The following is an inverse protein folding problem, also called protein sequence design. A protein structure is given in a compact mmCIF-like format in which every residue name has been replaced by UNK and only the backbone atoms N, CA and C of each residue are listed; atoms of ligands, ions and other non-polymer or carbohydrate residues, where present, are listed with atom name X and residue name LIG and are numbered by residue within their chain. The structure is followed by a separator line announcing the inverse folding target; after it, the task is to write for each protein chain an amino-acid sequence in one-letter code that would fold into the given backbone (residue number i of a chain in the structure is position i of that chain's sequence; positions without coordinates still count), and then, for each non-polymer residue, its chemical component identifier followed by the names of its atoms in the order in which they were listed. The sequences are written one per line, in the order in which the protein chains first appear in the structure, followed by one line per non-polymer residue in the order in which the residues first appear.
data_IF_871329753146
#
_entry.id   IF_871329753146
#
_cell.length_a   1.000
_cell.length_b   1.000
_cell.length_c   1.000
_cell.angle_alpha   90.00
_cell.angle_beta   90.00
_cell.angle_gamma   90.00
#
_symmetry.space_group_name_H-M   'P 1'
#
loop_
_entity.id
_entity.type
_entity.pdbx_description
1 polymer ?
2 non-polymer ?
3 non-polymer ?
4 non-polymer ?
5 water ?
#
# COMPACT_ATOMS: atom_id res chain seq x y z
N UNK A 10 -2.86 -13.33 -13.63
CA UNK A 10 -2.93 -11.88 -13.95
C UNK A 10 -3.52 -11.07 -12.80
N UNK A 11 -2.86 -9.97 -12.53
CA UNK A 11 -3.33 -9.01 -11.56
C UNK A 11 -4.50 -8.35 -12.31
N UNK A 12 -5.64 -8.15 -11.65
CA UNK A 12 -6.77 -7.62 -12.40
C UNK A 12 -6.61 -6.13 -12.78
N UNK A 13 -7.29 -5.79 -13.86
CA UNK A 13 -7.39 -4.42 -14.30
C UNK A 13 -8.31 -3.71 -13.32
N UNK A 14 -8.21 -2.39 -13.28
CA UNK A 14 -9.10 -1.60 -12.42
C UNK A 14 -10.54 -1.73 -12.88
N UNK A 15 -11.48 -1.68 -11.93
CA UNK A 15 -12.91 -1.70 -12.25
C UNK A 15 -13.49 -0.34 -12.55
N UNK A 16 -12.69 0.71 -12.38
CA UNK A 16 -13.21 2.06 -12.53
C UNK A 16 -13.17 2.51 -13.97
N UNK A 17 -13.74 3.69 -14.25
CA UNK A 17 -13.80 4.24 -15.61
C UNK A 17 -12.51 4.81 -16.19
N UNK A 18 -11.56 5.21 -15.35
CA UNK A 18 -10.36 5.82 -15.86
C UNK A 18 -9.33 4.78 -16.22
N UNK A 19 -8.56 5.05 -17.26
CA UNK A 19 -7.39 4.25 -17.58
C UNK A 19 -6.35 4.58 -16.50
N UNK A 20 -5.33 3.74 -16.37
CA UNK A 20 -4.36 3.85 -15.27
C UNK A 20 -2.91 3.87 -15.74
N UNK A 21 -2.17 4.83 -15.18
CA UNK A 21 -0.75 4.99 -15.46
C UNK A 21 0.06 4.69 -14.22
N UNK A 22 1.35 4.49 -14.43
CA UNK A 22 2.26 4.21 -13.34
C UNK A 22 3.68 4.71 -13.62
N UNK A 23 4.33 5.24 -12.59
CA UNK A 23 5.73 5.62 -12.64
C UNK A 23 6.35 5.53 -11.23
N UNK A 24 7.68 5.64 -11.19
CA UNK A 24 8.42 5.69 -9.94
C UNK A 24 9.00 7.08 -9.67
N UNK A 25 9.01 7.46 -8.41
CA UNK A 25 9.62 8.72 -7.96
C UNK A 25 10.53 8.46 -6.78
N UNK A 26 11.78 8.91 -6.91
CA UNK A 26 12.73 8.95 -5.80
C UNK A 26 13.27 10.36 -5.62
N UNK A 27 12.92 10.97 -4.48
CA UNK A 27 13.45 12.29 -4.12
C UNK A 27 13.46 12.53 -2.59
N UNK A 28 14.59 12.90 -2.00
CA UNK A 28 15.92 12.92 -2.68
C UNK A 28 16.43 11.50 -3.02
N UNK A 29 17.65 11.44 -3.53
CA UNK A 29 18.32 10.20 -3.90
C UNK A 29 18.84 9.34 -2.72
N UNK A 30 18.83 9.88 -1.48
CA UNK A 30 19.49 9.23 -0.33
C UNK A 30 18.56 8.23 0.38
N UNK A 31 19.15 7.48 1.32
CA UNK A 31 18.36 6.56 2.13
C UNK A 31 17.32 7.25 3.06
N UNK A 32 17.42 8.56 3.25
CA UNK A 32 16.41 9.35 3.94
C UNK A 32 15.39 10.02 3.03
N UNK A 33 15.58 9.88 1.73
CA UNK A 33 14.65 10.43 0.77
C UNK A 33 13.38 9.61 0.71
N UNK A 34 12.45 10.10 -0.11
CA UNK A 34 11.22 9.39 -0.43
C UNK A 34 11.42 8.57 -1.72
N UNK A 35 10.95 7.32 -1.66
CA UNK A 35 10.83 6.41 -2.79
C UNK A 35 9.38 5.91 -2.79
N UNK A 36 8.69 6.13 -3.91
CA UNK A 36 7.33 5.66 -4.08
C UNK A 36 7.03 5.23 -5.51
N UNK A 37 6.06 4.33 -5.65
CA UNK A 37 5.45 4.03 -6.94
C UNK A 37 4.11 4.75 -7.00
N UNK A 38 3.94 5.52 -8.08
CA UNK A 38 2.75 6.29 -8.31
C UNK A 38 1.83 5.56 -9.28
N UNK A 39 0.56 5.47 -8.91
CA UNK A 39 -0.49 5.03 -9.82
C UNK A 39 -1.47 6.18 -9.96
N UNK A 40 -1.90 6.45 -11.18
CA UNK A 40 -2.68 7.65 -11.44
C UNK A 40 -3.58 7.49 -12.68
N UNK A 41 -4.70 8.24 -12.74
CA UNK A 41 -5.54 8.29 -13.93
C UNK A 41 -4.77 8.80 -15.14
N UNK A 42 -4.76 8.02 -16.22
CA UNK A 42 -4.02 8.40 -17.45
C UNK A 42 -4.95 8.62 -18.64
N UNK A 43 -4.51 9.43 -19.60
CA UNK A 43 -5.21 9.58 -20.88
C UNK A 43 -4.92 8.38 -21.78
N UNK A 44 -3.61 8.14 -21.98
CA UNK A 44 -3.10 7.16 -22.92
C UNK A 44 -3.25 5.74 -22.39
N UNK A 45 -3.70 4.85 -23.27
CA UNK A 45 -3.88 3.45 -22.94
C UNK A 45 -3.06 2.51 -23.85
N UNK A 46 -2.12 3.07 -24.62
CA UNK A 46 -1.31 2.28 -25.58
C UNK A 46 0.16 2.22 -25.18
N UNK A 47 0.42 2.38 -23.88
CA UNK A 47 1.78 2.27 -23.37
C UNK A 47 2.03 0.84 -22.93
N UNK A 48 3.30 0.50 -22.78
CA UNK A 48 3.70 -0.81 -22.26
C UNK A 48 3.22 -0.95 -20.84
N UNK A 49 2.78 -2.15 -20.48
CA UNK A 49 2.37 -2.46 -19.11
C UNK A 49 3.59 -2.37 -18.16
N UNK A 50 3.30 -2.21 -16.87
CA UNK A 50 4.34 -1.97 -15.86
C UNK A 50 4.94 -3.28 -15.36
N UNK A 51 6.26 -3.37 -15.39
CA UNK A 51 7.01 -4.50 -14.86
C UNK A 51 6.79 -4.59 -13.34
N UNK A 52 6.28 -5.74 -12.90
CA UNK A 52 5.80 -5.94 -11.52
C UNK A 52 6.89 -5.92 -10.46
N UNK A 53 7.94 -6.70 -10.66
CA UNK A 53 9.08 -6.75 -9.76
C UNK A 53 10.26 -6.40 -10.66
N UNK A 54 10.67 -5.12 -10.65
CA UNK A 54 11.60 -4.66 -11.66
C UNK A 54 13.10 -4.81 -11.48
N UNK A 55 13.56 -5.40 -10.39
CA UNK A 55 15.00 -5.59 -10.21
C UNK A 55 15.25 -6.95 -9.60
N UNK A 56 16.36 -7.54 -10.00
CA UNK A 56 16.72 -8.87 -9.50
C UNK A 56 16.91 -8.92 -7.99
N UNK A 57 17.36 -7.80 -7.40
CA UNK A 57 17.63 -7.76 -5.97
C UNK A 57 16.34 -7.90 -5.12
N UNK A 58 15.17 -7.53 -5.65
CA UNK A 58 13.91 -7.80 -4.93
C UNK A 58 13.69 -9.32 -4.75
N UNK A 59 14.06 -10.12 -5.73
CA UNK A 59 13.94 -11.58 -5.61
C UNK A 59 14.90 -12.15 -4.58
N UNK A 60 16.14 -11.65 -4.56
CA UNK A 60 17.08 -11.97 -3.47
C UNK A 60 16.50 -11.61 -2.11
N UNK A 61 15.90 -10.44 -2.02
CA UNK A 61 15.19 -9.99 -0.84
C UNK A 61 14.08 -10.94 -0.42
N UNK A 62 13.19 -11.27 -1.34
CA UNK A 62 12.08 -12.20 -1.03
C UNK A 62 12.59 -13.57 -0.56
N UNK A 63 13.75 -13.99 -1.07
CA UNK A 63 14.36 -15.26 -0.69
C UNK A 63 14.86 -15.28 0.77
N UNK A 64 15.53 -14.20 1.16
CA UNK A 64 15.96 -14.01 2.54
C UNK A 64 14.71 -13.97 3.43
N UNK A 65 13.70 -13.20 3.01
CA UNK A 65 12.45 -13.11 3.73
C UNK A 65 11.79 -14.47 3.97
N UNK A 66 11.86 -15.36 2.98
CA UNK A 66 11.32 -16.71 3.10
C UNK A 66 12.22 -17.64 3.89
N UNK A 67 13.45 -17.22 4.15
CA UNK A 67 14.41 -18.00 4.92
C UNK A 67 15.03 -19.11 4.10
N UNK A 68 15.04 -18.95 2.78
CA UNK A 68 15.54 -19.97 1.85
C UNK A 68 16.95 -19.63 1.37
N UNK A 69 17.56 -20.60 0.72
CA UNK A 69 18.85 -20.37 0.04
C UNK A 69 18.67 -19.15 -0.90
N UNK A 70 19.65 -18.24 -0.94
CA UNK A 70 19.62 -17.08 -1.90
C UNK A 70 19.33 -17.47 -3.37
N UNK A 71 19.78 -18.66 -3.76
CA UNK A 71 19.46 -19.27 -5.07
C UNK A 71 17.98 -19.49 -5.36
N UNK A 72 17.15 -19.68 -4.33
CA UNK A 72 15.69 -19.67 -4.48
C UNK A 72 15.24 -18.35 -5.10
N UNK A 73 15.94 -17.26 -4.77
CA UNK A 73 15.72 -15.96 -5.41
C UNK A 73 15.84 -15.99 -6.92
N UNK A 74 16.94 -16.57 -7.41
CA UNK A 74 17.15 -16.73 -8.86
C UNK A 74 16.02 -17.53 -9.54
N UNK A 75 15.47 -18.50 -8.82
CA UNK A 75 14.30 -19.29 -9.29
C UNK A 75 13.00 -18.48 -9.27
N UNK A 76 12.82 -17.63 -8.26
CA UNK A 76 11.66 -16.72 -8.23
C UNK A 76 11.72 -15.73 -9.40
N UNK A 77 12.92 -15.26 -9.69
CA UNK A 77 13.13 -14.32 -10.76
C UNK A 77 12.71 -14.96 -12.06
N UNK A 78 13.28 -16.13 -12.32
CA UNK A 78 12.93 -16.92 -13.47
C UNK A 78 11.41 -17.09 -13.66
N UNK A 79 10.67 -17.33 -12.58
CA UNK A 79 9.23 -17.54 -12.66
C UNK A 79 8.42 -16.25 -12.82
N UNK A 80 8.84 -15.20 -12.13
CA UNK A 80 8.04 -13.98 -12.00
C UNK A 80 8.65 -12.71 -12.57
N UNK A 81 9.91 -12.81 -13.01
CA UNK A 81 10.71 -11.66 -13.40
C UNK A 81 10.30 -10.87 -14.63
N UNK A 82 9.49 -11.49 -15.49
CA UNK A 82 8.96 -10.84 -16.69
C UNK A 82 7.48 -10.47 -16.56
N UNK A 83 6.87 -10.81 -15.42
CA UNK A 83 5.45 -10.53 -15.20
C UNK A 83 5.19 -9.03 -15.13
N UNK A 84 4.04 -8.61 -15.63
CA UNK A 84 3.66 -7.21 -15.64
C UNK A 84 2.37 -7.04 -14.88
N UNK A 85 2.03 -5.79 -14.63
CA UNK A 85 0.79 -5.43 -13.97
C UNK A 85 0.09 -4.41 -14.87
N UNK A 86 -1.25 -4.48 -14.99
CA UNK A 86 -1.93 -3.70 -16.04
C UNK A 86 -2.06 -2.19 -15.73
N UNK A 87 -0.91 -1.51 -15.74
CA UNK A 87 -0.80 -0.06 -15.64
C UNK A 87 0.13 0.45 -16.73
N UNK A 88 -0.28 1.52 -17.40
CA UNK A 88 0.48 2.08 -18.51
C UNK A 88 1.72 2.79 -17.97
N UNK A 89 2.90 2.23 -18.22
CA UNK A 89 4.17 2.76 -17.71
C UNK A 89 4.45 4.15 -18.30
N UNK A 90 4.68 5.13 -17.42
CA UNK A 90 5.00 6.54 -17.79
C UNK A 90 3.96 7.21 -18.68
N UNK A 91 2.70 6.77 -18.61
CA UNK A 91 1.66 7.41 -19.39
C UNK A 91 1.47 8.84 -18.88
N UNK A 92 1.15 9.79 -19.78
CA UNK A 92 0.71 11.10 -19.28
C UNK A 92 -0.48 11.01 -18.30
N UNK A 93 -0.48 11.90 -17.29
CA UNK A 93 -1.59 12.06 -16.35
C UNK A 93 -2.81 12.61 -17.06
N UNK A 94 -3.99 12.12 -16.70
CA UNK A 94 -5.23 12.60 -17.27
C UNK A 94 -5.51 13.99 -16.72
N UNK A 95 -5.52 15.02 -17.59
CA UNK A 95 -5.64 16.38 -17.10
C UNK A 95 -7.10 16.74 -16.80
N UNK A 96 -7.26 17.91 -16.18
CA UNK A 96 -8.55 18.63 -16.12
C UNK A 96 -9.43 18.31 -14.94
N UNK A 97 -8.84 17.78 -13.88
CA UNK A 97 -9.56 17.42 -12.67
C UNK A 97 -8.56 17.21 -11.53
N UNK A 98 -8.95 17.65 -10.33
CA UNK A 98 -8.15 17.46 -9.11
C UNK A 98 -8.48 16.14 -8.38
N UNK A 99 -7.44 15.33 -8.20
CA UNK A 99 -7.58 13.96 -7.70
C UNK A 99 -7.22 13.84 -6.21
N UNK A 100 -8.08 13.18 -5.43
CA UNK A 100 -7.67 12.83 -4.07
C UNK A 100 -6.49 11.87 -4.05
N UNK A 101 -5.84 11.80 -2.89
CA UNK A 101 -4.55 11.13 -2.74
C UNK A 101 -4.57 10.09 -1.63
N UNK A 102 -4.11 8.89 -1.95
CA UNK A 102 -3.92 7.83 -0.99
C UNK A 102 -2.45 7.58 -0.89
N UNK A 103 -1.93 7.52 0.34
CA UNK A 103 -0.57 7.05 0.57
C UNK A 103 -0.74 5.62 1.07
N UNK A 104 -0.03 4.70 0.44
CA UNK A 104 -0.15 3.27 0.72
C UNK A 104 1.13 2.68 1.32
N UNK A 105 0.97 1.91 2.41
CA UNK A 105 2.10 1.31 3.14
C UNK A 105 2.10 -0.22 3.06
N UNK A 106 3.23 -0.75 2.57
CA UNK A 106 3.35 -2.17 2.34
C UNK A 106 3.70 -2.93 3.60
N UNK A 107 3.50 -4.23 3.52
CA UNK A 107 3.79 -5.15 4.61
C UNK A 107 5.28 -5.51 4.77
N UNK A 108 5.54 -6.24 5.85
CA UNK A 108 6.87 -6.79 6.16
C UNK A 108 7.31 -7.85 5.15
N UNK A 109 8.51 -7.68 4.60
CA UNK A 109 8.99 -8.54 3.53
C UNK A 109 8.48 -8.19 2.14
N UNK A 110 7.58 -7.21 2.06
CA UNK A 110 7.06 -6.72 0.79
C UNK A 110 7.91 -5.54 0.31
N UNK A 111 7.41 -4.80 -0.68
CA UNK A 111 8.01 -3.54 -1.16
C UNK A 111 6.95 -2.78 -1.95
N UNK A 112 7.31 -1.69 -2.63
CA UNK A 112 6.30 -0.77 -3.14
C UNK A 112 5.40 -1.27 -4.27
N UNK A 113 5.88 -2.26 -5.02
CA UNK A 113 5.25 -2.72 -6.26
C UNK A 113 4.22 -3.84 -6.05
N UNK A 114 4.09 -4.37 -4.83
CA UNK A 114 3.35 -5.61 -4.58
C UNK A 114 1.91 -5.45 -4.17
N UNK A 115 1.42 -4.22 -4.22
CA UNK A 115 -0.02 -3.94 -3.97
C UNK A 115 -0.63 -3.16 -5.17
N UNK A 116 -0.24 -3.58 -6.39
CA UNK A 116 -0.76 -2.97 -7.61
C UNK A 116 -2.24 -3.26 -7.90
N UNK A 117 -2.79 -4.36 -7.41
CA UNK A 117 -4.24 -4.64 -7.63
C UNK A 117 -5.07 -3.55 -6.94
N UNK A 118 -4.66 -3.24 -5.71
CA UNK A 118 -5.27 -2.16 -4.93
C UNK A 118 -5.01 -0.81 -5.59
N UNK A 119 -3.74 -0.54 -5.91
CA UNK A 119 -3.33 0.76 -6.44
C UNK A 119 -3.93 1.10 -7.79
N UNK A 120 -3.95 0.12 -8.68
CA UNK A 120 -4.54 0.26 -10.01
C UNK A 120 -6.04 0.52 -9.87
N UNK A 121 -6.71 -0.21 -8.98
CA UNK A 121 -8.15 -0.05 -8.86
C UNK A 121 -8.55 1.33 -8.35
N UNK A 122 -7.84 1.80 -7.32
CA UNK A 122 -8.10 3.13 -6.79
C UNK A 122 -7.92 4.19 -7.87
N UNK A 123 -6.80 4.09 -8.59
CA UNK A 123 -6.46 5.00 -9.68
C UNK A 123 -7.52 5.01 -10.75
N UNK A 124 -8.01 3.81 -11.12
CA UNK A 124 -9.10 3.70 -12.11
C UNK A 124 -10.41 4.37 -11.65
N UNK A 125 -10.55 4.65 -10.36
CA UNK A 125 -11.71 5.37 -9.87
C UNK A 125 -11.41 6.86 -9.67
N UNK A 126 -10.22 7.29 -10.05
CA UNK A 126 -9.83 8.69 -9.98
C UNK A 126 -9.04 9.15 -8.79
N UNK A 127 -8.24 8.25 -8.20
CA UNK A 127 -7.35 8.59 -7.11
C UNK A 127 -5.92 8.56 -7.62
N UNK A 128 -5.05 9.31 -6.96
CA UNK A 128 -3.63 9.17 -7.18
C UNK A 128 -3.19 8.37 -5.97
N UNK A 129 -2.41 7.32 -6.20
CA UNK A 129 -1.92 6.42 -5.17
C UNK A 129 -0.40 6.49 -5.14
N UNK A 130 0.13 6.82 -3.98
CA UNK A 130 1.55 6.81 -3.74
C UNK A 130 1.88 5.66 -2.79
N UNK A 131 2.43 4.59 -3.37
CA UNK A 131 2.85 3.44 -2.63
C UNK A 131 4.32 3.61 -2.26
N UNK A 132 4.54 3.95 -1.00
CA UNK A 132 5.87 4.19 -0.50
C UNK A 132 6.71 2.93 -0.44
N UNK A 133 8.02 3.08 -0.58
CA UNK A 133 8.93 2.01 -0.25
C UNK A 133 9.67 2.42 1.03
N UNK A 134 9.53 1.61 2.06
CA UNK A 134 10.05 1.94 3.36
C UNK A 134 11.52 1.57 3.43
N UNK A 135 12.28 2.42 4.11
CA UNK A 135 13.74 2.24 4.30
C UNK A 135 14.09 1.83 5.76
N UNK A 136 13.12 1.20 6.43
CA UNK A 136 13.25 0.78 7.84
C UNK A 136 13.81 -0.65 7.99
N UNK A 137 14.20 -1.25 6.87
CA UNK A 137 14.59 -2.66 6.76
C UNK A 137 13.44 -3.63 7.02
N UNK A 138 12.19 -3.17 6.87
CA UNK A 138 11.02 -4.04 6.85
C UNK A 138 10.69 -4.50 5.43
N UNK A 139 11.20 -3.79 4.41
CA UNK A 139 11.05 -4.24 3.03
C UNK A 139 12.05 -5.39 2.76
N UNK A 140 11.65 -6.38 1.95
CA UNK A 140 12.57 -7.45 1.49
C UNK A 140 13.87 -6.89 0.93
N UNK A 141 13.69 -5.89 0.08
CA UNK A 141 14.78 -5.06 -0.39
C UNK A 141 14.25 -3.67 -0.72
N UNK A 142 15.18 -2.73 -0.73
CA UNK A 142 14.97 -1.42 -1.32
C UNK A 142 16.34 -0.91 -1.74
N UNK A 143 16.35 0.25 -2.40
CA UNK A 143 17.61 0.85 -2.80
C UNK A 143 17.55 2.38 -2.80
N UNK A 144 18.73 2.95 -2.84
CA UNK A 144 18.91 4.39 -2.77
C UNK A 144 20.35 4.62 -3.30
N UNK A 145 20.81 5.86 -3.26
CA UNK A 145 22.12 6.23 -3.78
C UNK A 145 22.95 6.88 -2.70
N UNK A 146 24.23 6.53 -2.67
CA UNK A 146 25.13 6.94 -1.61
C UNK A 146 25.37 8.44 -1.62
N UNK A 147 25.40 9.01 -2.82
CA UNK A 147 25.59 10.44 -2.98
C UNK A 147 25.21 10.86 -4.42
N UNK A 148 25.42 12.12 -4.76
CA UNK A 148 24.99 12.64 -6.06
C UNK A 148 25.64 11.91 -7.24
N UNK A 149 26.97 11.75 -7.19
CA UNK A 149 27.70 11.04 -8.25
C UNK A 149 27.06 9.69 -8.57
N UNK A 150 26.89 8.88 -7.52
CA UNK A 150 26.28 7.55 -7.62
C UNK A 150 24.88 7.53 -8.27
N UNK A 151 24.07 8.53 -7.94
CA UNK A 151 22.72 8.66 -8.52
C UNK A 151 22.75 8.97 -10.01
N UNK A 152 23.63 9.85 -10.44
CA UNK A 152 23.81 10.15 -11.87
C UNK A 152 24.12 8.92 -12.71
N UNK A 153 25.13 8.16 -12.30
CA UNK A 153 25.52 6.96 -13.06
C UNK A 153 24.63 5.75 -12.80
N UNK A 154 23.67 5.85 -11.88
CA UNK A 154 22.75 4.75 -11.58
C UNK A 154 23.37 3.65 -10.70
N UNK A 155 24.32 4.03 -9.86
CA UNK A 155 24.99 3.07 -8.97
C UNK A 155 24.16 2.87 -7.70
N UNK A 156 23.33 1.83 -7.72
CA UNK A 156 22.37 1.55 -6.66
C UNK A 156 23.04 0.89 -5.46
N UNK A 157 22.68 1.35 -4.26
CA UNK A 157 22.99 0.67 -3.02
C UNK A 157 21.73 -0.01 -2.48
N UNK A 158 21.85 -1.30 -2.13
CA UNK A 158 20.72 -2.09 -1.69
C UNK A 158 20.68 -2.29 -0.19
N UNK A 159 19.48 -2.27 0.36
CA UNK A 159 19.24 -2.45 1.78
C UNK A 159 18.22 -3.57 1.92
N UNK A 160 18.58 -4.60 2.69
CA UNK A 160 17.81 -5.83 2.79
C UNK A 160 17.11 -5.97 4.12
N UNK A 161 16.08 -6.81 4.13
CA UNK A 161 15.33 -7.15 5.33
C UNK A 161 16.22 -7.50 6.51
N UNK A 162 15.89 -6.91 7.65
CA UNK A 162 16.52 -7.21 8.92
C UNK A 162 15.74 -8.31 9.64
N UNK A 163 16.43 -9.37 9.99
CA UNK A 163 15.86 -10.43 10.81
C UNK A 163 16.13 -10.05 12.27
N UNK A 164 15.10 -10.12 13.10
CA UNK A 164 15.22 -9.75 14.51
C UNK A 164 15.36 -10.97 15.36
N UNK A 165 16.04 -10.81 16.49
CA UNK A 165 16.03 -11.79 17.58
C UNK A 165 14.75 -11.53 18.40
N UNK A 166 14.24 -12.55 19.09
CA UNK A 166 13.00 -12.41 19.90
C UNK A 166 13.02 -11.23 20.88
N UNK A 167 14.21 -10.92 21.37
CA UNK A 167 14.43 -9.86 22.34
C UNK A 167 14.57 -8.46 21.72
N UNK A 168 14.59 -8.36 20.40
CA UNK A 168 14.55 -7.06 19.71
C UNK A 168 13.15 -6.69 19.24
N UNK A 169 12.23 -7.65 19.28
CA UNK A 169 10.95 -7.54 18.55
C UNK A 169 10.14 -6.33 18.99
N UNK A 170 9.92 -6.18 20.30
CA UNK A 170 9.04 -5.09 20.78
C UNK A 170 9.67 -3.78 20.34
N UNK A 171 10.89 -3.55 20.82
CA UNK A 171 11.62 -2.33 20.56
C UNK A 171 11.78 -2.02 19.08
N UNK A 172 12.35 -2.93 18.31
CA UNK A 172 12.65 -2.62 16.91
C UNK A 172 11.39 -2.42 16.05
N UNK A 173 10.37 -3.27 16.19
CA UNK A 173 9.13 -3.09 15.42
C UNK A 173 8.48 -1.73 15.69
N UNK A 174 8.62 -1.24 16.91
CA UNK A 174 8.07 0.06 17.24
C UNK A 174 8.94 1.16 16.61
N UNK A 175 10.25 1.02 16.64
CA UNK A 175 11.13 1.98 15.94
C UNK A 175 10.78 2.05 14.44
N UNK A 176 10.53 0.89 13.85
CA UNK A 176 10.18 0.79 12.44
C UNK A 176 8.83 1.42 12.09
N UNK A 177 7.79 1.12 12.90
CA UNK A 177 6.49 1.72 12.65
C UNK A 177 6.53 3.26 12.76
N UNK A 178 7.33 3.77 13.68
CA UNK A 178 7.48 5.23 13.78
C UNK A 178 8.18 5.79 12.55
N UNK A 179 9.25 5.15 12.11
CA UNK A 179 9.91 5.53 10.86
C UNK A 179 8.97 5.43 9.65
N UNK A 180 8.22 4.34 9.57
CA UNK A 180 7.22 4.20 8.51
C UNK A 180 6.24 5.37 8.46
N UNK A 181 5.69 5.73 9.62
CA UNK A 181 4.80 6.90 9.70
C UNK A 181 5.48 8.17 9.18
N UNK A 182 6.74 8.38 9.60
CA UNK A 182 7.50 9.55 9.14
C UNK A 182 7.69 9.54 7.63
N UNK A 183 7.92 8.35 7.06
CA UNK A 183 8.06 8.18 5.63
C UNK A 183 6.72 8.43 4.91
N UNK A 184 5.60 8.04 5.51
CA UNK A 184 4.29 8.40 4.95
C UNK A 184 4.09 9.90 4.92
N UNK A 185 4.34 10.56 6.05
CA UNK A 185 4.22 12.02 6.12
C UNK A 185 5.13 12.73 5.13
N UNK A 186 6.35 12.24 4.97
CA UNK A 186 7.31 12.84 4.05
C UNK A 186 6.90 12.71 2.60
N UNK A 187 6.38 11.53 2.25
CA UNK A 187 5.79 11.27 0.94
C UNK A 187 4.65 12.23 0.66
N UNK A 188 3.74 12.41 1.63
CA UNK A 188 2.66 13.38 1.47
C UNK A 188 3.18 14.78 1.17
N UNK A 189 4.13 15.26 1.97
CA UNK A 189 4.69 16.60 1.78
C UNK A 189 5.36 16.74 0.39
N UNK A 190 6.08 15.71 -0.05
CA UNK A 190 6.67 15.73 -1.39
C UNK A 190 5.62 15.92 -2.47
N UNK A 191 4.56 15.12 -2.41
CA UNK A 191 3.51 15.18 -3.41
C UNK A 191 2.81 16.54 -3.37
N UNK A 192 2.47 17.01 -2.17
CA UNK A 192 1.83 18.33 -2.04
C UNK A 192 2.71 19.46 -2.58
N UNK A 193 4.01 19.36 -2.35
CA UNK A 193 4.98 20.31 -2.92
C UNK A 193 5.06 20.27 -4.43
N UNK A 194 5.02 19.06 -4.98
CA UNK A 194 4.99 18.89 -6.43
C UNK A 194 3.68 19.46 -6.94
N UNK A 195 2.60 19.30 -6.18
CA UNK A 195 1.32 19.89 -6.54
C UNK A 195 1.44 21.40 -6.55
N UNK A 196 2.09 21.93 -5.52
CA UNK A 196 2.31 23.38 -5.41
C UNK A 196 3.47 23.90 -6.27
N UNK A 197 3.78 23.14 -7.31
CA UNK A 197 4.73 23.47 -8.38
C UNK A 197 6.23 23.50 -8.18
N UNK A 198 6.74 23.02 -7.05
CA UNK A 198 8.20 23.02 -6.85
C UNK A 198 8.87 22.07 -7.85
N UNK A 199 9.90 22.55 -8.57
CA UNK A 199 10.65 21.61 -9.42
C UNK A 199 11.39 20.59 -8.56
N UNK A 200 11.24 19.32 -8.94
CA UNK A 200 11.86 18.19 -8.25
C UNK A 200 12.58 17.40 -9.35
N UNK A 201 13.88 17.15 -9.17
CA UNK A 201 14.63 16.28 -10.08
C UNK A 201 14.53 14.83 -9.61
N UNK A 202 13.69 14.04 -10.27
CA UNK A 202 13.56 12.62 -9.96
C UNK A 202 14.95 11.99 -10.05
N UNK A 203 15.30 11.23 -9.02
CA UNK A 203 16.63 10.60 -8.94
C UNK A 203 16.70 9.44 -9.91
N UNK A 204 15.54 8.89 -10.25
CA UNK A 204 15.39 7.95 -11.34
C UNK A 204 15.17 8.74 -12.63
N UNK A 205 15.89 8.37 -13.69
CA UNK A 205 15.80 9.06 -14.98
C UNK A 205 14.72 8.36 -15.78
N UNK A 206 13.47 8.76 -15.55
CA UNK A 206 12.31 8.18 -16.23
C UNK A 206 11.62 9.23 -17.07
N UNK A 207 10.95 8.80 -18.13
CA UNK A 207 10.31 9.73 -19.08
C UNK A 207 8.88 10.04 -18.61
N UNK A 208 8.82 10.69 -17.46
CA UNK A 208 7.57 11.15 -16.88
C UNK A 208 7.88 12.47 -16.19
N UNK A 209 7.38 13.54 -16.77
CA UNK A 209 7.61 14.90 -16.29
C UNK A 209 6.71 15.14 -15.08
N UNK A 210 7.33 15.30 -13.91
CA UNK A 210 6.58 15.50 -12.68
C UNK A 210 5.77 16.79 -12.70
N UNK A 211 6.13 17.71 -13.59
CA UNK A 211 5.39 18.97 -13.69
C UNK A 211 3.93 18.82 -14.05
N UNK A 212 3.56 17.66 -14.61
CA UNK A 212 2.15 17.37 -14.90
C UNK A 212 1.36 17.34 -13.61
N UNK A 213 1.99 16.89 -12.54
CA UNK A 213 1.33 16.80 -11.25
C UNK A 213 0.91 18.16 -10.63
N UNK A 214 1.53 19.25 -11.08
CA UNK A 214 1.15 20.61 -10.66
C UNK A 214 -0.36 20.82 -10.75
N UNK A 215 -0.96 21.27 -9.65
CA UNK A 215 -2.41 21.56 -9.54
C UNK A 215 -3.33 20.39 -9.86
N UNK A 216 -2.84 19.17 -9.66
CA UNK A 216 -3.60 17.94 -9.95
C UNK A 216 -4.14 17.20 -8.72
N UNK A 217 -3.79 17.67 -7.52
CA UNK A 217 -4.19 17.04 -6.27
C UNK A 217 -5.29 17.81 -5.57
N UNK A 218 -6.27 17.08 -5.04
CA UNK A 218 -7.31 17.70 -4.26
C UNK A 218 -6.76 17.73 -2.83
N UNK A 219 -6.03 18.81 -2.55
CA UNK A 219 -5.18 18.98 -1.37
C UNK A 219 -5.67 18.55 0.00
N UNK A 220 -6.95 18.70 0.30
CA UNK A 220 -7.47 18.28 1.62
C UNK A 220 -8.09 16.86 1.65
N UNK A 221 -8.09 16.18 0.50
CA UNK A 221 -8.71 14.86 0.39
C UNK A 221 -7.58 13.82 0.37
N UNK A 222 -7.04 13.58 1.56
CA UNK A 222 -5.90 12.71 1.74
C UNK A 222 -6.24 11.58 2.69
N UNK A 223 -5.95 10.36 2.27
CA UNK A 223 -6.11 9.18 3.13
C UNK A 223 -4.86 8.32 3.12
N UNK A 224 -4.73 7.46 4.13
CA UNK A 224 -3.62 6.53 4.23
C UNK A 224 -4.16 5.09 4.34
N UNK A 225 -3.58 4.17 3.57
CA UNK A 225 -4.03 2.76 3.54
C UNK A 225 -2.82 1.85 3.63
N UNK A 226 -2.98 0.67 4.20
CA UNK A 226 -1.85 -0.25 4.29
C UNK A 226 -2.20 -1.63 4.81
N UNK A 227 -1.35 -2.59 4.43
CA UNK A 227 -1.56 -4.00 4.74
C UNK A 227 -0.65 -4.45 5.85
N UNK A 228 -1.21 -5.08 6.87
CA UNK A 228 -0.47 -5.75 7.93
C UNK A 228 0.45 -4.79 8.72
N UNK A 229 1.77 -4.84 8.51
CA UNK A 229 2.68 -3.86 9.07
C UNK A 229 2.25 -2.47 8.58
N UNK A 230 1.83 -2.40 7.32
CA UNK A 230 1.27 -1.20 6.75
C UNK A 230 -0.02 -0.70 7.42
N UNK A 231 -0.77 -1.61 8.03
CA UNK A 231 -2.03 -1.30 8.75
C UNK A 231 -1.76 -0.63 10.08
N UNK A 232 -0.72 -1.10 10.77
CA UNK A 232 -0.20 -0.40 11.95
C UNK A 232 0.36 0.97 11.55
N UNK A 233 1.00 1.02 10.38
CA UNK A 233 1.59 2.26 9.85
C UNK A 233 0.46 3.27 9.63
N UNK A 234 -0.65 2.83 9.06
CA UNK A 234 -1.86 3.66 8.98
C UNK A 234 -2.14 4.35 10.31
N UNK A 235 -2.20 3.54 11.37
CA UNK A 235 -2.64 4.01 12.66
C UNK A 235 -1.66 4.99 13.33
N UNK A 236 -0.38 4.64 13.29
CA UNK A 236 0.66 5.54 13.73
C UNK A 236 0.61 6.86 12.94
N UNK A 237 0.47 6.74 11.61
CA UNK A 237 0.50 7.89 10.69
C UNK A 237 -0.65 8.84 11.05
N UNK A 238 -1.84 8.30 11.26
CA UNK A 238 -2.97 9.11 11.62
C UNK A 238 -2.74 9.87 12.92
N UNK A 239 -2.15 9.21 13.91
CA UNK A 239 -1.91 9.85 15.20
C UNK A 239 -0.71 10.77 15.22
N UNK A 240 -0.12 11.01 14.06
CA UNK A 240 1.07 11.82 13.97
C UNK A 240 0.87 12.97 12.98
N UNK A 241 -0.10 12.85 12.08
CA UNK A 241 -0.29 13.80 10.99
C UNK A 241 -1.77 13.98 10.70
N UNK A 242 -2.31 15.09 11.19
CA UNK A 242 -3.74 15.39 11.00
C UNK A 242 -4.08 15.76 9.54
N UNK A 243 -3.09 15.89 8.66
CA UNK A 243 -3.33 16.11 7.23
C UNK A 243 -4.02 14.92 6.61
N UNK A 244 -3.75 13.72 7.14
CA UNK A 244 -4.49 12.52 6.71
C UNK A 244 -5.87 12.51 7.34
N UNK A 245 -6.92 12.46 6.52
CA UNK A 245 -8.31 12.65 7.02
C UNK A 245 -9.04 11.36 7.38
N UNK A 246 -8.59 10.23 6.85
CA UNK A 246 -9.05 8.95 7.33
C UNK A 246 -8.05 7.87 6.97
N UNK A 247 -8.22 6.71 7.60
CA UNK A 247 -7.34 5.57 7.34
C UNK A 247 -8.09 4.30 7.12
N UNK A 248 -7.48 3.40 6.36
CA UNK A 248 -8.02 2.05 6.16
C UNK A 248 -6.91 1.06 6.38
N UNK A 249 -7.09 0.21 7.39
CA UNK A 249 -6.11 -0.79 7.77
C UNK A 249 -6.54 -2.16 7.23
N UNK A 250 -5.71 -2.71 6.33
CA UNK A 250 -6.05 -3.99 5.69
C UNK A 250 -5.34 -5.06 6.47
N UNK A 251 -6.10 -5.83 7.26
CA UNK A 251 -5.59 -6.94 8.09
C UNK A 251 -4.40 -6.41 8.90
N UNK A 252 -4.67 -5.39 9.71
CA UNK A 252 -3.62 -4.77 10.50
C UNK A 252 -2.93 -5.76 11.43
N UNK A 253 -1.60 -5.68 11.50
CA UNK A 253 -0.80 -6.36 12.52
C UNK A 253 -0.49 -5.32 13.59
N UNK A 254 -1.13 -5.45 14.75
CA UNK A 254 -1.11 -4.37 15.74
C UNK A 254 0.13 -4.31 16.64
N UNK A 255 0.93 -5.36 16.62
CA UNK A 255 2.06 -5.50 17.56
C UNK A 255 3.06 -4.33 17.59
N UNK A 256 3.43 -3.75 16.41
CA UNK A 256 4.36 -2.62 16.40
C UNK A 256 3.96 -1.34 17.17
N UNK A 257 2.66 -1.14 17.40
CA UNK A 257 2.15 0.09 18.02
C UNK A 257 2.52 0.22 19.48
N UNK A 258 2.90 1.43 19.89
CA UNK A 258 3.12 1.74 21.31
C UNK A 258 1.78 1.90 22.02
N UNK A 259 1.75 1.67 23.33
CA UNK A 259 0.52 1.75 24.13
C UNK A 259 -0.08 3.15 24.08
N UNK A 260 0.77 4.12 23.84
CA UNK A 260 0.32 5.48 23.76
C UNK A 260 -0.60 5.78 22.61
N UNK A 261 -0.49 5.19 21.43
CA UNK A 261 -1.22 5.68 20.23
C UNK A 261 -2.73 5.45 20.20
N UNK A 262 -3.19 4.49 20.86
CA UNK A 262 -4.55 3.92 20.81
C UNK A 262 -5.65 4.91 21.08
N UNK A 263 -5.45 5.73 22.09
CA UNK A 263 -6.39 6.79 22.44
C UNK A 263 -6.16 8.10 21.65
N UNK A 264 -5.32 8.06 20.62
CA UNK A 264 -4.79 9.29 19.99
C UNK A 264 -5.04 9.33 18.48
N UNK A 265 -6.18 8.78 18.04
CA UNK A 265 -6.49 8.68 16.61
C UNK A 265 -7.89 9.30 16.36
N UNK A 266 -7.94 10.64 16.20
CA UNK A 266 -9.23 11.32 16.02
C UNK A 266 -9.93 11.00 14.69
N UNK A 267 -9.17 10.63 13.66
CA UNK A 267 -9.71 10.40 12.31
C UNK A 267 -10.52 9.09 12.15
N UNK A 268 -11.53 9.09 11.24
CA UNK A 268 -12.21 7.83 10.93
C UNK A 268 -11.24 6.76 10.47
N UNK A 269 -11.44 5.54 10.97
CA UNK A 269 -10.58 4.40 10.70
C UNK A 269 -11.44 3.17 10.44
N UNK A 270 -11.02 2.38 9.45
CA UNK A 270 -11.76 1.23 8.89
C UNK A 270 -10.80 0.03 8.92
N UNK A 271 -11.20 -1.04 9.62
CA UNK A 271 -10.46 -2.28 9.62
C UNK A 271 -11.17 -3.21 8.63
N UNK A 272 -10.44 -3.63 7.60
CA UNK A 272 -10.86 -4.69 6.68
C UNK A 272 -9.95 -5.88 6.96
N UNK A 273 -10.55 -6.95 7.50
CA UNK A 273 -9.79 -8.12 7.94
C UNK A 273 -10.07 -9.34 7.07
N UNK A 274 -9.12 -10.26 7.12
CA UNK A 274 -9.29 -11.60 6.55
C UNK A 274 -9.86 -12.50 7.63
N UNK A 275 -10.49 -13.59 7.21
CA UNK A 275 -11.07 -14.55 8.14
C UNK A 275 -10.00 -15.33 8.94
N UNK A 276 -8.97 -15.81 8.24
CA UNK A 276 -8.04 -16.77 8.85
C UNK A 276 -6.80 -16.16 9.53
N UNK A 277 -6.49 -14.90 9.26
CA UNK A 277 -5.32 -14.28 9.91
C UNK A 277 -5.53 -13.92 11.38
N UNK A 278 -6.69 -13.37 11.70
CA UNK A 278 -6.85 -12.65 12.97
C UNK A 278 -6.85 -13.55 14.20
N UNK A 279 -6.52 -12.94 15.32
CA UNK A 279 -6.47 -13.66 16.61
C UNK A 279 -6.80 -12.69 17.73
N UNK A 280 -7.30 -13.19 18.88
CA UNK A 280 -7.72 -12.33 19.99
C UNK A 280 -6.79 -11.16 20.38
N UNK A 281 -5.50 -11.41 20.59
CA UNK A 281 -4.57 -10.35 20.99
C UNK A 281 -4.63 -9.16 19.99
N UNK A 282 -4.62 -9.48 18.71
CA UNK A 282 -4.68 -8.49 17.66
C UNK A 282 -6.03 -7.77 17.60
N UNK A 283 -7.13 -8.50 17.75
CA UNK A 283 -8.47 -7.90 17.80
C UNK A 283 -8.69 -7.00 19.00
N UNK A 284 -8.23 -7.44 20.16
CA UNK A 284 -8.26 -6.62 21.39
C UNK A 284 -7.57 -5.28 21.16
N UNK A 285 -6.39 -5.30 20.54
CA UNK A 285 -5.68 -4.07 20.20
C UNK A 285 -6.44 -3.17 19.24
N UNK A 286 -7.08 -3.76 18.24
CA UNK A 286 -7.97 -2.99 17.37
C UNK A 286 -9.12 -2.34 18.15
N UNK A 287 -9.72 -3.10 19.05
CA UNK A 287 -10.86 -2.58 19.82
C UNK A 287 -10.45 -1.50 20.84
N UNK A 288 -9.17 -1.49 21.20
CA UNK A 288 -8.57 -0.39 21.96
C UNK A 288 -8.55 0.94 21.20
N UNK A 289 -8.74 0.93 19.87
CA UNK A 289 -8.83 2.15 19.12
C UNK A 289 -10.22 2.73 19.14
N UNK A 290 -11.20 2.00 19.68
CA UNK A 290 -12.60 2.43 19.66
C UNK A 290 -12.93 3.31 20.85
N UNK A 291 -13.56 4.44 20.58
CA UNK A 291 -14.15 5.33 21.60
C UNK A 291 -15.46 5.89 21.07
N UNK A 292 -16.38 6.27 21.97
CA UNK A 292 -17.75 6.64 21.53
C UNK A 292 -17.76 7.84 20.57
N UNK A 293 -16.81 8.76 20.77
CA UNK A 293 -16.70 9.95 19.94
C UNK A 293 -16.02 9.71 18.55
N UNK A 294 -15.48 8.52 18.29
CA UNK A 294 -14.75 8.23 17.06
C UNK A 294 -15.47 7.28 16.08
N UNK A 295 -15.30 7.53 14.78
CA UNK A 295 -15.83 6.67 13.70
C UNK A 295 -14.92 5.47 13.49
N UNK A 296 -15.46 4.28 13.74
CA UNK A 296 -14.71 3.06 13.52
C UNK A 296 -15.61 2.01 12.90
N UNK A 297 -15.09 1.36 11.85
CA UNK A 297 -15.77 0.28 11.16
C UNK A 297 -14.82 -0.92 11.07
N UNK A 298 -15.41 -2.11 11.07
CA UNK A 298 -14.67 -3.35 10.88
C UNK A 298 -15.53 -4.35 10.11
N UNK A 299 -14.91 -5.00 9.12
CA UNK A 299 -15.52 -6.12 8.42
C UNK A 299 -14.48 -7.21 8.21
N UNK A 300 -14.99 -8.42 8.03
CA UNK A 300 -14.17 -9.59 7.81
C UNK A 300 -14.65 -10.30 6.54
N UNK A 301 -13.72 -10.50 5.62
CA UNK A 301 -14.00 -11.13 4.32
C UNK A 301 -14.00 -12.65 4.53
N UNK A 302 -15.15 -13.30 4.28
CA UNK A 302 -15.28 -14.75 4.49
C UNK A 302 -14.38 -15.56 3.58
N UNK A 303 -13.70 -16.52 4.17
CA UNK A 303 -12.91 -17.47 3.42
C UNK A 303 -11.57 -16.94 2.95
N UNK A 304 -11.15 -15.79 3.48
CA UNK A 304 -9.95 -15.12 3.03
C UNK A 304 -8.80 -15.34 4.00
N UNK A 305 -7.60 -15.14 3.46
CA UNK A 305 -6.37 -15.27 4.21
C UNK A 305 -5.59 -13.95 4.13
N UNK A 306 -4.57 -13.84 4.98
CA UNK A 306 -3.75 -12.62 5.11
C UNK A 306 -3.23 -12.12 3.74
N UNK A 307 -2.82 -13.04 2.87
CA UNK A 307 -2.26 -12.69 1.58
C UNK A 307 -3.27 -12.26 0.50
N UNK A 308 -4.57 -12.34 0.78
CA UNK A 308 -5.58 -11.91 -0.21
C UNK A 308 -5.42 -10.40 -0.56
N UNK A 309 -4.78 -9.63 0.31
CA UNK A 309 -4.63 -8.19 0.10
C UNK A 309 -3.41 -7.79 -0.72
N UNK A 310 -2.54 -8.76 -1.04
CA UNK A 310 -1.32 -8.46 -1.76
C UNK A 310 -1.33 -9.19 -3.08
N UNK A 311 -0.42 -8.80 -3.97
CA UNK A 311 -0.47 -9.19 -5.38
C UNK A 311 -0.14 -10.64 -5.66
N UNK A 312 0.57 -11.32 -4.76
CA UNK A 312 0.94 -12.72 -5.00
C UNK A 312 -0.24 -13.68 -4.91
N UNK A 313 -1.39 -13.21 -4.41
CA UNK A 313 -2.63 -13.97 -4.49
C UNK A 313 -3.10 -14.15 -5.94
N UNK A 314 -2.61 -13.33 -6.85
CA UNK A 314 -2.89 -13.48 -8.28
C UNK A 314 -1.82 -14.14 -9.10
N UNK A 315 -0.63 -14.38 -8.54
CA UNK A 315 0.55 -14.76 -9.33
C UNK A 315 0.75 -16.25 -9.61
N UNK A 316 -0.01 -17.11 -8.92
CA UNK A 316 0.04 -18.56 -9.13
C UNK A 316 -1.35 -19.13 -9.35
N UNK A 317 -1.38 -20.39 -9.77
CA UNK A 317 -2.62 -21.14 -9.94
C UNK A 317 -3.41 -21.31 -8.65
N UNK A 318 -4.66 -21.75 -8.81
CA UNK A 318 -5.56 -21.99 -7.68
C UNK A 318 -5.03 -23.04 -6.70
N UNK A 319 -4.57 -24.18 -7.21
CA UNK A 319 -4.04 -25.24 -6.35
C UNK A 319 -2.72 -24.85 -5.64
N UNK A 320 -1.72 -24.39 -6.41
CA UNK A 320 -0.43 -24.01 -5.81
C UNK A 320 -0.66 -22.87 -4.79
N UNK A 321 -1.53 -21.92 -5.17
CA UNK A 321 -1.82 -20.76 -4.37
C UNK A 321 -2.46 -21.08 -3.04
N UNK A 322 -3.39 -22.03 -3.06
CA UNK A 322 -4.07 -22.44 -1.84
C UNK A 322 -3.10 -23.15 -0.89
N UNK A 323 -2.29 -24.03 -1.47
CA UNK A 323 -1.20 -24.71 -0.77
C UNK A 323 -0.19 -23.78 -0.04
N UNK A 324 0.21 -22.70 -0.70
CA UNK A 324 1.14 -21.69 -0.11
C UNK A 324 0.49 -20.61 0.77
N UNK A 325 -0.83 -20.72 0.98
CA UNK A 325 -1.64 -19.72 1.69
C UNK A 325 -1.55 -18.32 1.09
N UNK A 326 -1.38 -18.26 -0.23
CA UNK A 326 -1.53 -17.05 -1.03
C UNK A 326 -2.99 -16.84 -1.41
N UNK A 327 -3.75 -17.93 -1.51
CA UNK A 327 -5.17 -17.89 -1.82
C UNK A 327 -5.98 -18.53 -0.67
N UNK A 328 -7.19 -18.03 -0.45
CA UNK A 328 -8.12 -18.65 0.47
C UNK A 328 -9.14 -19.49 -0.28
N UNK A 329 -10.19 -19.87 0.43
CA UNK A 329 -11.33 -20.55 -0.17
C UNK A 329 -12.09 -19.61 -1.11
N UNK A 330 -12.11 -18.32 -0.77
CA UNK A 330 -12.78 -17.31 -1.58
C UNK A 330 -11.93 -17.00 -2.80
N UNK A 331 -12.59 -16.69 -3.92
CA UNK A 331 -11.84 -16.31 -5.12
C UNK A 331 -11.11 -14.97 -4.89
N UNK A 332 -9.85 -14.90 -5.31
CA UNK A 332 -9.01 -13.72 -5.05
C UNK A 332 -9.55 -12.42 -5.65
N UNK A 333 -10.15 -12.52 -6.84
CA UNK A 333 -10.78 -11.36 -7.48
C UNK A 333 -12.01 -10.94 -6.73
N UNK A 334 -12.82 -11.91 -6.33
CA UNK A 334 -13.99 -11.64 -5.51
C UNK A 334 -13.53 -10.92 -4.23
N UNK A 335 -12.50 -11.45 -3.57
CA UNK A 335 -12.08 -10.92 -2.27
C UNK A 335 -11.60 -9.47 -2.39
N UNK A 336 -10.69 -9.23 -3.32
CA UNK A 336 -10.12 -7.90 -3.51
C UNK A 336 -11.16 -6.89 -4.02
N UNK A 337 -12.09 -7.32 -4.87
CA UNK A 337 -13.24 -6.46 -5.25
C UNK A 337 -13.99 -5.95 -4.03
N UNK A 338 -14.25 -6.83 -3.05
CA UNK A 338 -14.97 -6.47 -1.83
C UNK A 338 -14.17 -5.46 -0.99
N UNK A 339 -12.86 -5.72 -0.85
CA UNK A 339 -11.98 -4.82 -0.08
C UNK A 339 -11.91 -3.45 -0.76
N UNK A 340 -11.69 -3.46 -2.08
CA UNK A 340 -11.59 -2.23 -2.86
C UNK A 340 -12.87 -1.41 -2.92
N UNK A 341 -14.03 -2.06 -3.12
CA UNK A 341 -15.33 -1.35 -3.20
C UNK A 341 -15.75 -0.75 -1.84
N UNK A 342 -15.55 -1.53 -0.77
CA UNK A 342 -15.81 -1.07 0.58
C UNK A 342 -14.91 0.10 0.94
N UNK A 343 -13.64 0.01 0.52
CA UNK A 343 -12.69 1.10 0.73
C UNK A 343 -13.13 2.39 0.04
N UNK A 344 -13.51 2.29 -1.22
CA UNK A 344 -14.03 3.43 -1.99
C UNK A 344 -15.24 4.10 -1.34
N UNK A 345 -16.18 3.32 -0.84
CA UNK A 345 -17.34 3.88 -0.14
C UNK A 345 -16.93 4.66 1.12
N UNK A 346 -16.09 4.04 1.93
CA UNK A 346 -15.52 4.68 3.14
C UNK A 346 -14.79 5.98 2.85
N UNK A 347 -13.88 5.93 1.88
CA UNK A 347 -13.16 7.14 1.40
C UNK A 347 -14.12 8.24 0.95
N UNK A 348 -15.14 7.88 0.18
CA UNK A 348 -16.11 8.87 -0.30
C UNK A 348 -16.82 9.54 0.87
N UNK A 349 -17.19 8.71 1.84
CA UNK A 349 -17.85 9.18 3.03
C UNK A 349 -16.96 10.15 3.80
N UNK A 350 -15.73 9.77 4.08
CA UNK A 350 -14.90 10.56 5.00
C UNK A 350 -13.97 11.59 4.33
N UNK A 351 -13.79 11.53 3.02
CA UNK A 351 -13.13 12.62 2.28
C UNK A 351 -14.13 13.57 1.63
N UNK A 352 -15.42 13.25 1.72
CA UNK A 352 -16.48 14.08 1.12
C UNK A 352 -16.34 14.19 -0.39
N UNK A 353 -16.16 13.04 -1.04
CA UNK A 353 -16.08 12.97 -2.50
C UNK A 353 -17.50 13.00 -3.09
N UNK A 354 -17.64 13.54 -4.30
CA UNK A 354 -18.93 13.59 -5.02
C UNK A 354 -18.90 12.66 -6.22
N UNK A 355 -18.59 11.39 -5.96
CA UNK A 355 -18.58 10.34 -6.96
C UNK A 355 -19.78 9.41 -6.66
N UNK A 356 -19.76 8.21 -7.20
CA UNK A 356 -20.85 7.24 -7.01
C UNK A 356 -20.46 6.07 -6.10
N UNK A 357 -19.38 6.21 -5.32
CA UNK A 357 -18.88 5.12 -4.47
C UNK A 357 -19.82 4.74 -3.32
N UNK A 358 -20.75 5.64 -3.00
CA UNK A 358 -21.79 5.34 -2.03
C UNK A 358 -22.72 4.17 -2.44
N UNK A 359 -22.72 3.77 -3.71
CA UNK A 359 -23.39 2.50 -4.15
C UNK A 359 -22.91 1.27 -3.35
N UNK A 360 -21.65 1.30 -2.88
CA UNK A 360 -21.07 0.23 -2.05
C UNK A 360 -21.16 0.46 -0.54
N UNK A 361 -22.00 1.39 -0.09
CA UNK A 361 -22.12 1.75 1.34
C UNK A 361 -22.39 0.54 2.27
N UNK A 362 -23.29 -0.34 1.83
CA UNK A 362 -23.65 -1.53 2.62
C UNK A 362 -22.48 -2.51 2.90
N UNK A 363 -21.42 -2.47 2.10
CA UNK A 363 -20.21 -3.27 2.35
C UNK A 363 -19.37 -2.81 3.56
N UNK A 364 -19.45 -1.52 3.87
CA UNK A 364 -18.83 -0.94 5.08
C UNK A 364 -19.46 -1.58 6.32
N UNK A 365 -20.75 -1.91 6.20
CA UNK A 365 -21.50 -2.64 7.21
C UNK A 365 -21.38 -4.17 7.10
N UNK A 366 -20.53 -4.67 6.20
CA UNK A 366 -20.40 -6.10 5.96
C UNK A 366 -21.68 -6.82 5.53
N UNK A 367 -22.61 -6.09 4.91
CA UNK A 367 -23.90 -6.63 4.45
C UNK A 367 -23.74 -7.19 3.04
N UNK A 368 -23.28 -8.43 3.00
CA UNK A 368 -22.94 -9.17 1.78
C UNK A 368 -22.72 -10.63 2.20
N UNK A 369 -23.11 -11.59 1.39
CA UNK A 369 -22.93 -13.02 1.76
C UNK A 369 -21.45 -13.44 1.98
N UNK A 370 -20.51 -12.73 1.35
CA UNK A 370 -19.07 -12.96 1.56
C UNK A 370 -18.40 -12.04 2.61
N UNK A 371 -19.19 -11.27 3.37
CA UNK A 371 -18.64 -10.45 4.46
C UNK A 371 -19.27 -10.86 5.78
N UNK A 372 -18.50 -10.64 6.85
CA UNK A 372 -18.96 -10.78 8.21
C UNK A 372 -18.88 -9.37 8.81
N UNK A 373 -20.01 -8.86 9.34
CA UNK A 373 -19.92 -7.58 10.05
C UNK A 373 -18.98 -7.72 11.25
N UNK A 374 -18.14 -6.74 11.48
CA UNK A 374 -17.21 -6.78 12.59
C UNK A 374 -16.22 -7.92 12.42
N UNK A 375 -16.18 -8.81 13.41
CA UNK A 375 -15.21 -9.89 13.44
C UNK A 375 -15.79 -11.22 13.88
N UNK A 376 -15.17 -12.27 13.35
CA UNK A 376 -15.47 -13.64 13.72
C UNK A 376 -14.75 -14.06 14.99
N UNK A 377 -13.76 -13.28 15.42
CA UNK A 377 -12.91 -13.60 16.57
C UNK A 377 -13.61 -13.14 17.85
N UNK A 378 -13.86 -14.07 18.76
CA UNK A 378 -14.46 -13.75 20.04
C UNK A 378 -13.38 -13.32 21.02
N UNK A 379 -13.63 -12.23 21.76
CA UNK A 379 -12.72 -11.75 22.80
C UNK A 379 -13.53 -11.28 24.00
#
# INVERSE_FOLDING_TARGET
MAAASFGQTKIPRGNGPYSVGCTDLMFDHTNKGTFLRLYYPSQDNDRLDTLWIPNKEYFWGLSKFLGTHWLMGNILRLLFGSMTTPANWNSPLRPGEKYPLVVFSHGLGAFRTLYSAIGIDLASHGFIVAAVEHRDRSASATYYFKDQSAAEIGDKSWLYLRTLKQEEETHIRNEQVRQRAKECSQALSLILDIDHGKPVKNALDLKFDMEQLKDSIDREKIAVIGHSFGGATVIQTLSEDQRFRCGIALDAWMFPLGDEVYSRIPQPLFFINSEYFQYPANIIKMKKCYSPDKERKMITIRGSVHQNFADFTFATGKIIGHMLKLKGDIDSNVAIDLSNKASLAFLQKHLGLHKDFDQWDCLIEGDDENLIPGTNINTTNQHHHHHH
#
